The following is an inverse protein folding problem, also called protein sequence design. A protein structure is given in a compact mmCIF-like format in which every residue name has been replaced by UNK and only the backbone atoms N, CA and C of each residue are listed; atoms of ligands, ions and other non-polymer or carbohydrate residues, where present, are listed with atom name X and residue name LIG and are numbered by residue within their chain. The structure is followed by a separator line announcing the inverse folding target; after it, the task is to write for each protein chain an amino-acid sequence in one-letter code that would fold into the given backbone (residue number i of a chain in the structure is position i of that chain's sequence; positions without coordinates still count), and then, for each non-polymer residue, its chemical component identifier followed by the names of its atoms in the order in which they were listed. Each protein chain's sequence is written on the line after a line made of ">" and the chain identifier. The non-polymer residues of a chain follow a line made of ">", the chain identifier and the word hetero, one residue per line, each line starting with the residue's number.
data_IF_355297354448
#
_entry.id   IF_355297354448
#
_cell.length_a   1.000
_cell.length_b   1.000
_cell.length_c   1.000
_cell.angle_alpha   90.00
_cell.angle_beta   90.00
_cell.angle_gamma   90.00
#
_symmetry.space_group_name_H-M   'P 1'
#
loop_
_entity.id
_entity.type
_entity.pdbx_description
1 polymer ?
#
# COMPACT_ATOMS: atom_id res chain seq x y z
N UNK A 1 -47.61 -0.95 -8.62
CA UNK A 1 -46.84 -1.50 -8.43
C UNK A 1 -46.66 -1.78 -6.51
N UNK A 2 -45.96 -2.50 -6.01
CA UNK A 2 -46.28 -3.20 -4.28
C UNK A 2 -45.04 -2.48 -4.03
N UNK A 3 -44.78 -1.60 -3.80
CA UNK A 3 -43.22 -0.81 -3.69
C UNK A 3 -42.56 -1.85 -2.19
N UNK A 4 -43.61 -2.25 -1.29
CA UNK A 4 -42.73 -3.73 -0.25
C UNK A 4 -41.98 -4.51 -1.16
N UNK A 5 -42.60 -4.94 -2.62
CA UNK A 5 -41.78 -6.30 -3.14
C UNK A 5 -40.83 -5.86 -3.84
N UNK A 6 -40.56 -4.18 -3.93
CA UNK A 6 -39.65 -3.67 -4.96
C UNK A 6 -38.45 -3.39 -3.43
N UNK A 7 -38.80 -2.56 -2.60
CA UNK A 7 -37.82 -3.02 -1.67
C UNK A 7 -36.71 -3.83 -0.71
N UNK A 8 -37.96 -4.97 -0.93
CA UNK A 8 -36.82 -6.12 -0.82
C UNK A 8 -36.68 -7.23 -1.79
N UNK A 9 -36.94 -6.51 -2.92
CA UNK A 9 -36.02 -6.89 -3.90
C UNK A 9 -34.86 -6.31 -4.21
N UNK A 10 -34.68 -4.76 -3.93
CA UNK A 10 -33.90 -4.18 -3.71
C UNK A 10 -32.44 -4.62 -2.84
N UNK A 11 -33.16 -4.81 -1.62
CA UNK A 11 -32.39 -5.20 -0.40
C UNK A 11 -31.57 -6.33 -0.97
N UNK A 12 -32.22 -7.28 -1.28
CA UNK A 12 -31.22 -8.71 -1.89
C UNK A 12 -30.29 -8.80 -2.85
N UNK A 13 -30.57 -7.58 -3.83
CA UNK A 13 -29.73 -7.25 -4.67
C UNK A 13 -28.37 -6.95 -4.24
N UNK A 14 -29.05 -5.76 -2.92
CA UNK A 14 -27.86 -4.78 -2.28
C UNK A 14 -26.84 -5.72 -1.26
N UNK A 15 -27.27 -6.81 -0.55
CA UNK A 15 -26.75 -7.82 0.34
C UNK A 15 -25.86 -8.76 -0.85
N UNK A 16 -26.46 -8.96 -1.98
CA UNK A 16 -25.56 -10.30 -2.92
C UNK A 16 -24.32 -9.17 -3.38
N UNK A 17 -24.66 -8.34 -4.05
CA UNK A 17 -23.31 -7.16 -4.49
C UNK A 17 -22.33 -7.21 -3.51
N UNK A 18 -22.91 -6.75 -2.12
CA UNK A 18 -21.40 -6.82 -0.99
C UNK A 18 -20.87 -8.35 -0.89
N UNK A 19 -21.66 -9.16 -0.90
CA UNK A 19 -21.12 -10.82 0.03
C UNK A 19 -19.92 -10.85 -1.70
N UNK A 20 -21.29 -10.47 -2.80
CA UNK A 20 -19.74 -10.94 -3.58
C UNK A 20 -18.67 -9.66 -3.77
N UNK A 21 -18.88 -8.51 -3.54
CA UNK A 21 -17.21 -7.20 -2.92
C UNK A 21 -16.59 -8.10 -2.85
N UNK A 22 -16.96 -8.55 -1.24
CA UNK A 22 -15.92 -8.82 -0.41
C UNK A 22 -15.50 -10.17 -0.47
N UNK A 23 -15.95 -11.17 -1.30
CA UNK A 23 -15.85 -12.26 -1.59
C UNK A 23 -14.49 -12.13 -2.86
N UNK A 24 -14.42 -11.05 -3.39
CA UNK A 24 -13.94 -10.29 -4.83
C UNK A 24 -12.51 -10.08 -4.13
N UNK A 25 -12.55 -8.78 -3.04
CA UNK A 25 -11.69 -8.19 -1.76
C UNK A 25 -10.53 -9.50 -0.97
N UNK A 26 -11.47 -10.44 -0.65
CA UNK A 26 -10.99 -11.70 -0.05
C UNK A 26 -10.01 -12.54 -0.50
N UNK A 27 -10.35 -12.88 -1.79
CA UNK A 27 -9.88 -13.50 -2.46
C UNK A 27 -8.22 -13.29 -3.16
N UNK A 28 -8.43 -12.04 -3.91
CA UNK A 28 -7.35 -10.99 -3.98
C UNK A 28 -6.20 -10.62 -3.36
N UNK A 29 -6.88 -10.29 -2.21
CA UNK A 29 -6.22 -10.12 -0.56
C UNK A 29 -4.90 -11.30 0.10
N UNK A 30 -6.22 -12.64 -0.29
CA UNK A 30 -5.44 -13.59 0.08
C UNK A 30 -4.20 -14.40 -1.15
N UNK A 31 -4.73 -14.21 -2.47
CA UNK A 31 -3.62 -14.52 -3.48
C UNK A 31 -2.66 -13.59 -3.19
N UNK A 32 -2.26 -12.00 -2.85
CA UNK A 32 -1.18 -11.64 -2.66
C UNK A 32 -0.32 -11.97 -1.92
N UNK A 33 -1.01 -12.13 -0.80
CA UNK A 33 -0.45 -12.62 0.65
C UNK A 33 0.41 -14.33 0.59
N UNK A 34 -0.18 -14.13 -0.03
CA UNK A 34 0.67 -16.01 -0.80
C UNK A 34 1.65 -15.61 -1.47
N UNK A 35 2.12 -14.70 -2.17
CA UNK A 35 3.20 -14.73 -2.87
C UNK A 35 4.31 -13.65 -1.93
N UNK A 36 4.01 -13.09 -0.81
CA UNK A 36 4.77 -12.55 0.11
C UNK A 36 5.98 -13.32 0.45
N UNK A 37 7.09 -13.02 0.63
CA UNK A 37 7.97 -13.72 1.77
C UNK A 37 7.56 -13.53 3.02
N UNK A 38 7.57 -14.66 4.05
CA UNK A 38 7.11 -14.98 5.11
C UNK A 38 8.41 -15.67 6.31
N UNK A 39 9.36 -14.91 5.38
CA UNK A 39 11.39 -15.01 6.29
C UNK A 39 11.02 -14.03 7.64
N UNK A 40 11.54 -14.17 8.80
CA UNK A 40 11.70 -13.59 9.91
C UNK A 40 11.88 -12.14 9.37
N UNK A 41 13.02 -11.62 8.35
CA UNK A 41 13.72 -10.72 7.87
C UNK A 41 13.11 -10.01 6.73
N UNK A 42 12.18 -10.62 6.12
CA UNK A 42 10.95 -9.81 5.40
C UNK A 42 10.21 -8.63 5.82
N UNK A 43 10.09 -7.78 4.78
CA UNK A 43 9.61 -6.56 4.98
C UNK A 43 8.42 -6.51 4.17
N UNK A 44 7.97 -7.67 3.57
CA UNK A 44 6.91 -8.23 3.25
C UNK A 44 5.40 -7.74 3.58
N UNK A 45 4.24 -6.80 3.50
CA UNK A 45 3.21 -6.48 4.57
C UNK A 45 2.04 -6.35 3.31
N UNK A 46 0.80 -7.12 4.15
CA UNK A 46 -0.76 -6.45 3.25
C UNK A 46 -1.33 -6.76 4.52
N UNK A 47 -2.29 -5.94 4.14
CA UNK A 47 -3.72 -5.97 5.12
C UNK A 47 -5.00 -6.49 4.06
N UNK A 48 -5.37 -7.47 4.20
CA UNK A 48 -6.84 -7.35 3.00
C UNK A 48 -8.45 -6.50 3.51
N UNK A 49 -8.46 -6.43 5.57
CA UNK A 49 -9.50 -6.00 5.53
C UNK A 49 -9.01 -5.23 6.79
N UNK A 50 -9.60 -3.86 7.12
CA UNK A 50 -8.90 -3.00 8.39
C UNK A 50 -7.37 -2.04 8.22
N UNK A 51 -6.54 -1.71 8.89
CA UNK A 51 -5.35 -0.97 9.07
C UNK A 51 -4.72 -1.10 10.00
N UNK A 52 -2.98 -1.00 9.44
CA UNK A 52 -1.94 -1.54 9.99
C UNK A 52 -0.82 -0.55 10.43
N UNK A 53 0.14 0.09 10.93
CA UNK A 53 0.74 0.84 11.09
C UNK A 53 2.45 0.18 11.24
N UNK A 54 2.85 0.32 10.73
CA UNK A 54 4.47 -0.20 10.84
C UNK A 54 5.69 0.36 11.34
N UNK A 55 6.48 0.26 12.10
CA UNK A 55 8.03 1.12 12.39
C UNK A 55 8.93 0.01 11.91
N UNK A 56 9.82 0.25 10.87
CA UNK A 56 10.51 -0.60 10.12
C UNK A 56 11.70 -0.55 11.18
N UNK A 57 12.09 0.53 12.54
CA UNK A 57 13.35 0.83 12.70
C UNK A 57 14.43 -0.36 12.93
N UNK A 58 15.86 0.11 12.58
CA UNK A 58 16.61 -1.00 13.21
C UNK A 58 16.61 -1.91 12.03
N UNK A 59 15.40 -2.12 11.36
CA UNK A 59 15.77 -3.38 10.04
C UNK A 59 16.72 -3.04 8.95
N UNK A 60 17.14 -4.16 8.23
CA UNK A 60 18.08 -3.96 7.40
C UNK A 60 16.99 -3.84 6.09
N UNK A 61 16.98 -3.03 5.30
CA UNK A 61 16.26 -2.48 3.81
C UNK A 61 16.60 -3.76 3.20
N UNK A 62 15.59 -4.30 2.36
CA UNK A 62 15.02 -5.08 1.13
C UNK A 62 13.88 -4.83 0.54
N UNK A 63 14.40 -5.57 -0.39
CA UNK A 63 12.84 -5.59 -1.68
C UNK A 63 11.59 -5.71 -1.02
N UNK A 64 10.68 -5.22 -1.21
CA UNK A 64 9.42 -4.83 -0.42
C UNK A 64 8.21 -5.64 -1.26
N UNK A 65 7.45 -5.67 -0.96
CA UNK A 65 5.77 -6.25 -1.51
C UNK A 65 4.46 -5.76 -0.73
N UNK A 66 4.20 -4.63 -0.68
CA UNK A 66 3.16 -4.04 -0.29
C UNK A 66 1.49 -3.82 -0.88
N UNK A 67 0.67 -4.48 0.03
CA UNK A 67 -0.60 -5.10 -0.38
C UNK A 67 -1.71 -4.44 0.10
N UNK A 68 -2.48 -3.56 -0.23
CA UNK A 68 -4.06 -2.84 0.58
C UNK A 68 -5.02 -2.85 0.15
N UNK A 69 -6.22 -3.98 0.18
CA UNK A 69 -6.98 -4.70 -0.37
C UNK A 69 -8.28 -3.51 -0.14
N UNK A 70 -9.06 -3.75 1.53
CA UNK A 70 -10.00 -3.12 1.90
C UNK A 70 -9.35 -2.16 3.40
N UNK A 71 -9.12 -0.96 2.73
CA UNK A 71 -8.04 -0.51 4.82
C UNK A 71 -7.00 0.25 4.49
N UNK A 72 -6.22 0.40 4.64
CA UNK A 72 -5.16 1.33 4.73
C UNK A 72 -4.16 0.92 5.70
N UNK A 73 -2.61 1.49 5.33
CA UNK A 73 -1.79 0.68 5.99
C UNK A 73 -0.55 2.47 6.37
N UNK A 74 0.58 2.26 7.05
CA UNK A 74 1.75 3.73 7.07
C UNK A 74 2.66 2.85 7.31
N UNK A 75 3.93 2.78 6.76
CA UNK A 75 5.10 1.99 6.47
C UNK A 75 5.99 3.20 7.25
N UNK A 76 6.84 3.55 8.28
CA UNK A 76 7.91 4.18 8.32
C UNK A 76 9.02 3.78 8.07
N UNK A 77 9.81 4.06 6.86
CA UNK A 77 11.67 3.60 6.70
C UNK A 77 12.31 4.79 7.46
N UNK A 78 12.03 5.73 8.20
CA UNK A 78 12.64 6.83 8.86
C UNK A 78 14.12 5.54 8.99
N UNK A 79 14.13 5.01 9.98
CA UNK A 79 15.33 4.39 10.64
C UNK A 79 15.56 2.98 9.77
N UNK A 80 15.98 3.02 8.60
CA UNK A 80 15.75 1.52 8.00
C UNK A 80 17.30 1.89 7.94
N UNK A 81 18.47 0.38 8.00
CA UNK A 81 19.70 0.15 7.36
C UNK A 81 20.08 -0.30 6.42
N UNK A 82 20.54 0.57 5.37
CA UNK A 82 20.83 0.21 3.95
C UNK A 82 22.25 -0.56 3.92
N UNK A 83 22.18 -1.59 3.22
CA UNK A 83 23.64 -2.01 2.82
C UNK A 83 23.57 -2.03 1.20
N UNK A 84 22.94 -1.43 0.63
CA UNK A 84 22.87 -1.13 -0.97
C UNK A 84 22.16 -0.23 -1.19
N UNK A 85 22.73 0.21 -2.49
CA UNK A 85 22.36 1.56 -3.21
C UNK A 85 20.92 1.88 -4.06
N UNK A 86 20.21 0.39 -3.86
CA UNK A 86 19.38 0.07 -4.88
C UNK A 86 18.21 -0.69 -4.53
N UNK A 87 16.88 -0.52 -4.20
CA UNK A 87 15.94 -1.08 -3.78
C UNK A 87 14.46 -1.24 -4.44
N UNK A 88 13.80 -2.25 -4.49
CA UNK A 88 12.37 -2.19 -5.03
C UNK A 88 11.18 -2.65 -4.20
N UNK A 89 10.27 -1.77 -4.55
CA UNK A 89 8.94 -1.76 -3.87
C UNK A 89 8.13 -2.16 -4.88
N UNK A 90 7.19 -3.23 -4.48
CA UNK A 90 6.02 -3.25 -6.13
C UNK A 90 4.90 -3.43 -4.71
N UNK A 91 3.72 -2.35 -5.24
CA UNK A 91 2.54 -2.38 -4.59
C UNK A 91 1.55 -2.25 -4.76
N UNK A 92 -0.08 -3.22 -4.23
CA UNK A 92 -1.20 -3.20 -4.97
C UNK A 92 -2.08 -2.76 -3.80
N UNK A 93 -3.38 -1.70 -4.48
CA UNK A 93 -3.92 -1.44 -3.65
C UNK A 93 -5.61 -1.35 -4.97
N UNK A 94 -5.97 -2.10 -3.45
CA UNK A 94 -7.69 -2.35 -4.38
C UNK A 94 -8.77 -1.50 -3.95
N UNK A 95 -8.93 -1.48 -2.61
CA UNK A 95 -9.61 -0.36 -2.40
C UNK A 95 -9.70 0.46 -0.98
N UNK A 96 -8.11 1.42 -0.66
CA UNK A 96 -7.85 1.72 0.20
C UNK A 96 -6.62 2.60 0.21
N UNK A 97 -5.74 2.71 1.03
CA UNK A 97 -4.59 3.49 0.54
C UNK A 97 -3.46 3.12 1.74
N UNK A 98 -1.94 3.72 0.84
CA UNK A 98 -0.69 3.74 1.98
C UNK A 98 -0.22 4.62 1.88
N UNK A 99 0.71 5.11 2.94
CA UNK A 99 1.35 6.07 3.65
C UNK A 99 2.53 5.84 4.19
N UNK A 100 3.91 6.58 3.13
CA UNK A 100 5.00 6.00 3.29
C UNK A 100 5.67 6.87 4.15
N UNK A 101 6.36 7.00 5.20
CA UNK A 101 7.45 7.74 5.38
C UNK A 101 8.55 7.79 5.13
N UNK A 102 9.49 8.24 4.25
CA UNK A 102 10.27 8.05 3.44
C UNK A 102 11.71 8.99 4.01
N UNK A 103 12.99 8.26 4.75
CA UNK A 103 14.12 9.34 4.96
C UNK A 103 14.43 9.98 3.64
N UNK A 104 15.16 10.99 3.86
CA UNK A 104 15.46 12.23 3.25
C UNK A 104 16.74 11.79 2.19
N UNK A 105 17.49 10.30 2.52
CA UNK A 105 18.93 9.76 2.20
C UNK A 105 18.11 9.12 0.70
N UNK A 106 16.53 8.70 0.72
CA UNK A 106 16.14 7.86 -0.22
C UNK A 106 16.04 9.13 -1.34
N UNK A 107 16.11 8.48 -2.90
CA UNK A 107 15.42 8.91 -4.14
C UNK A 107 14.60 7.96 -4.58
N UNK A 108 13.09 8.39 -4.67
CA UNK A 108 11.94 7.53 -5.16
C UNK A 108 11.47 7.63 -6.33
N UNK A 109 11.91 6.56 -7.09
CA UNK A 109 11.49 6.47 -8.60
C UNK A 109 10.10 5.79 -9.06
N UNK A 110 9.45 6.49 -9.31
CA UNK A 110 7.99 6.12 -8.80
C UNK A 110 7.24 5.71 -10.33
N UNK A 111 6.44 4.80 -10.30
CA UNK A 111 6.39 4.02 -11.75
C UNK A 111 4.11 3.52 -11.32
N UNK A 112 3.51 4.25 -11.96
CA UNK A 112 2.20 4.12 -11.07
C UNK A 112 1.08 3.89 -12.47
N UNK A 113 0.00 2.85 -12.01
CA UNK A 113 -1.01 3.20 -12.39
C UNK A 113 -2.28 3.19 -12.20
N UNK A 114 -2.61 4.42 -11.68
CA UNK A 114 -3.71 4.77 -11.12
C UNK A 114 -5.14 4.78 -12.09
N UNK A 115 -6.43 3.92 -11.33
CA UNK A 115 -7.48 3.79 -11.84
C UNK A 115 -8.60 4.90 -11.47
N UNK A 116 -8.81 4.58 -10.52
CA UNK A 116 -9.41 5.41 -9.32
C UNK A 116 -9.18 6.36 -8.11
N UNK A 117 -8.58 7.18 -8.43
CA UNK A 117 -7.12 7.58 -7.18
C UNK A 117 -6.53 8.21 -7.76
N UNK A 118 -5.48 8.26 -6.83
CA UNK A 118 -4.06 8.76 -7.18
C UNK A 118 -2.58 8.56 -6.47
N UNK A 119 -1.41 8.84 -6.92
CA UNK A 119 0.11 8.16 -6.44
C UNK A 119 -0.04 9.85 -5.78
N UNK A 120 0.82 10.47 -4.69
CA UNK A 120 1.58 11.18 -4.66
C UNK A 120 2.54 11.11 -3.88
N UNK A 121 4.11 11.53 -4.56
CA UNK A 121 5.04 11.79 -4.02
C UNK A 121 5.19 13.01 -3.50
N UNK A 122 5.59 13.03 -2.59
CA UNK A 122 5.86 14.89 -1.47
C UNK A 122 7.49 14.83 -1.21
N UNK A 123 8.20 13.20 -1.27
CA UNK A 123 9.69 12.90 -0.60
C UNK A 123 10.42 14.13 -1.58
N UNK A 124 11.63 14.49 -0.80
CA UNK A 124 12.57 15.78 -1.17
C UNK A 124 14.15 14.52 -0.92
N UNK A 125 14.57 14.47 -1.84
CA UNK A 125 15.56 14.22 -1.72
C UNK A 125 17.14 15.16 -1.59
N UNK A 126 17.81 15.16 -0.14
CA UNK A 126 18.73 16.40 0.36
C UNK A 126 19.64 16.11 -0.54
N UNK A 127 20.45 14.81 -0.75
CA UNK A 127 21.82 14.58 -1.54
C UNK A 127 21.36 13.17 -3.05
N UNK A 128 20.64 13.35 -3.75
CA UNK A 128 20.72 12.98 -4.93
C UNK A 128 21.87 12.58 -5.29
N UNK A 129 23.06 12.85 -5.30
CA UNK A 129 24.66 12.06 -5.93
C UNK A 129 24.66 10.72 -5.09
N UNK A 130 24.37 11.24 -3.65
CA UNK A 130 24.60 9.79 -2.63
C UNK A 130 23.46 9.04 -2.43
N UNK A 131 22.26 9.09 -2.72
CA UNK A 131 20.72 8.57 -2.26
C UNK A 131 20.88 7.71 -2.74
N UNK A 132 20.10 6.86 -2.14
CA UNK A 132 19.26 5.22 -2.07
C UNK A 132 18.43 5.19 -2.91
N UNK A 133 18.54 4.82 -4.21
CA UNK A 133 17.20 4.77 -5.12
C UNK A 133 16.44 3.89 -4.80
N UNK A 134 15.17 3.99 -4.56
CA UNK A 134 14.02 3.12 -4.33
C UNK A 134 13.08 2.99 -5.64
N UNK A 135 13.10 2.06 -6.54
CA UNK A 135 12.21 1.76 -7.50
C UNK A 135 10.44 1.45 -6.99
N UNK A 136 9.86 2.40 -7.59
CA UNK A 136 8.12 1.82 -7.12
C UNK A 136 7.31 1.36 -7.76
N UNK A 137 6.88 0.62 -8.17
CA UNK A 137 5.94 0.00 -9.04
C UNK A 137 4.24 0.10 -8.36
N UNK A 138 3.28 0.32 -8.93
CA UNK A 138 2.37 0.74 -8.07
C UNK A 138 0.89 -0.21 -8.86
N UNK A 139 0.30 -0.51 -8.86
CA UNK A 139 -1.04 -0.48 -9.20
C UNK A 139 -1.90 -0.44 -8.35
N UNK A 140 -2.68 1.00 -8.81
CA UNK A 140 -3.64 1.42 -7.45
C UNK A 140 -5.21 1.32 -8.53
N UNK A 141 -6.45 0.91 -7.50
CA UNK A 141 -7.83 0.46 -8.57
C UNK A 141 -8.10 1.54 -7.92
N UNK A 142 -9.09 1.88 -6.56
CA UNK A 142 -9.91 2.72 -5.87
C UNK A 142 -9.09 3.06 -4.88
N UNK A 143 -8.47 4.03 -4.78
CA UNK A 143 -7.56 5.17 -3.52
C UNK A 143 -6.76 5.90 -3.79
N UNK A 144 -5.57 5.53 -2.83
CA UNK A 144 -4.13 6.87 -3.08
C UNK A 144 -3.08 5.67 -2.46
N UNK A 145 -2.04 6.17 -2.55
CA UNK A 145 -0.94 6.12 -2.12
C UNK A 145 -0.23 7.62 -1.36
N UNK A 146 0.52 7.77 -0.16
CA UNK A 146 1.51 9.03 -0.54
C UNK A 146 2.87 8.23 0.14
N UNK A 147 3.68 9.12 -0.67
CA UNK A 147 5.06 9.08 0.02
C UNK A 147 5.73 10.21 0.50
N UNK A 148 5.70 10.82 1.71
CA UNK A 148 6.66 11.89 2.19
C UNK A 148 7.75 11.86 3.29
N UNK A 149 8.69 12.73 3.30
CA UNK A 149 9.58 12.55 4.40
C UNK A 149 9.04 12.60 6.07
N UNK A 150 9.64 12.17 6.89
CA UNK A 150 9.21 12.39 7.67
C UNK A 150 9.06 13.98 8.45
N UNK A 151 8.11 14.63 9.62
CA UNK A 151 7.94 15.52 9.78
C UNK A 151 9.08 15.89 10.90
N UNK A 152 10.15 16.74 10.47
CA UNK A 152 10.96 17.47 10.77
C UNK A 152 10.92 18.55 12.25
N UNK A 153 10.75 18.56 13.16
CA UNK A 153 10.61 19.23 14.43
C UNK A 153 11.20 20.02 14.26
N UNK A 154 10.57 21.55 13.56
CA UNK A 154 11.54 22.35 13.53
C UNK A 154 11.82 23.13 15.02
#
# INVERSE_FOLDING_TARGET
>A
MNIKKLLVGSLVVYVASITLCTAFVYKKGKNFESTLDKSPDSMDESITFGGKMKLLNGKVMRDLRVGAFSGGMQLDLTDVITDKKEYQMDIEVLYGGLNFIVPENFNVNLVDHSRFGGVSNNTICKDPENAVSLSVFADVNFGGINFENPVTAE
#
